data_IF_910394192093
#
_entry.id   IF_910394192093
#
_cell.length_a   1.000
_cell.length_b   1.000
_cell.length_c   1.000
_cell.angle_alpha   90.00
_cell.angle_beta   90.00
_cell.angle_gamma   90.00
#
_symmetry.space_group_name_H-M   'P 1'
#
loop_
_entity.id
_entity.type
_entity.pdbx_description
1 polymer ?
#
# COMPACT_ATOMS: atom_id res chain seq x y z
N UNK A 1 -14.47 -11.41 12.16
CA UNK A 1 -13.97 -11.89 10.88
C UNK A 1 -11.98 -11.54 11.60
N UNK A 2 -10.96 -12.54 12.30
CA UNK A 2 -10.19 -11.45 12.63
C UNK A 2 -8.74 -11.44 11.06
N UNK A 3 -7.97 -10.62 10.88
CA UNK A 3 -7.54 -10.00 9.89
C UNK A 3 -6.41 -10.54 9.81
N UNK A 4 -5.67 -11.20 10.70
CA UNK A 4 -4.67 -11.79 10.89
C UNK A 4 -4.63 -13.45 10.23
N UNK A 5 -6.03 -13.56 10.59
CA UNK A 5 -6.50 -14.89 10.10
C UNK A 5 -6.69 -15.05 8.81
N UNK A 6 -7.32 -14.08 8.03
CA UNK A 6 -8.22 -13.65 6.79
C UNK A 6 -6.71 -13.76 5.60
N UNK A 7 -5.30 -12.65 6.04
CA UNK A 7 -4.28 -12.79 5.67
C UNK A 7 -3.28 -13.89 5.45
N UNK A 8 -3.50 -14.81 6.41
CA UNK A 8 -2.89 -16.16 6.28
C UNK A 8 -4.09 -16.99 5.60
N UNK A 9 -5.04 -16.92 5.52
CA UNK A 9 -6.13 -17.95 4.18
C UNK A 9 -5.73 -17.33 2.76
N UNK A 10 -6.04 -16.20 2.71
CA UNK A 10 -5.19 -15.70 1.60
C UNK A 10 -3.80 -15.89 1.33
N UNK A 11 -3.03 -15.82 1.44
CA UNK A 11 -1.36 -16.18 1.25
C UNK A 11 -1.42 -17.78 1.18
N UNK A 12 -2.06 -18.96 1.71
CA UNK A 12 -2.55 -20.31 1.19
C UNK A 12 -3.21 -20.58 0.09
N UNK A 13 -3.76 -19.83 -0.11
CA UNK A 13 -5.11 -20.19 -1.59
C UNK A 13 -4.33 -19.30 -2.59
N UNK A 14 -3.41 -18.34 -2.41
CA UNK A 14 -2.52 -17.80 -3.42
C UNK A 14 -1.64 -18.60 -3.57
N UNK A 15 -0.75 -19.19 -2.86
CA UNK A 15 0.35 -20.28 -3.13
C UNK A 15 -0.50 -21.32 -4.19
N UNK A 16 -1.23 -22.10 -3.52
CA UNK A 16 -2.37 -23.05 -4.14
C UNK A 16 -3.08 -22.81 -5.42
N UNK A 17 -3.38 -21.57 -5.93
CA UNK A 17 -3.89 -21.43 -7.14
C UNK A 17 -2.99 -21.23 -8.14
N UNK A 18 -1.54 -20.39 -7.52
CA UNK A 18 -0.58 -20.13 -8.53
C UNK A 18 -0.03 -21.24 -8.95
N UNK A 19 0.29 -22.45 -7.95
CA UNK A 19 1.10 -23.85 -8.43
C UNK A 19 -0.33 -24.27 -9.51
N UNK A 20 -1.72 -24.42 -9.02
CA UNK A 20 -2.38 -25.10 -10.43
C UNK A 20 -2.34 -24.46 -11.31
N UNK A 21 -2.26 -22.89 -11.69
CA UNK A 21 -2.37 -22.23 -12.55
C UNK A 21 -1.24 -22.07 -13.58
N UNK A 22 -0.26 -21.93 -12.74
CA UNK A 22 1.17 -21.84 -13.51
C UNK A 22 1.13 -20.59 -13.57
N UNK A 23 0.69 -19.68 -12.62
CA UNK A 23 0.65 -18.21 -13.04
C UNK A 23 0.06 -17.44 -11.40
N UNK A 24 0.42 -16.06 -11.12
CA UNK A 24 -0.23 -15.25 -10.02
C UNK A 24 -1.64 -14.97 -10.27
N UNK A 25 -2.33 -15.46 -8.91
CA UNK A 25 -4.17 -15.86 -9.20
C UNK A 25 -4.15 -14.06 -9.39
N UNK A 26 -5.36 -13.75 -9.95
CA UNK A 26 -6.26 -12.52 -9.16
C UNK A 26 -6.90 -12.31 -8.46
N UNK A 27 -7.15 -11.26 -8.00
CA UNK A 27 -7.93 -10.52 -6.61
C UNK A 27 -9.22 -11.43 -6.70
N UNK A 28 -10.36 -11.22 -8.11
CA UNK A 28 -11.27 -11.97 -7.92
C UNK A 28 -11.33 -13.42 -8.38
N UNK A 29 -10.17 -14.25 -8.42
CA UNK A 29 -9.98 -15.73 -8.69
C UNK A 29 -9.63 -16.41 -6.55
N UNK A 30 -9.02 -15.44 -5.96
CA UNK A 30 -8.97 -15.44 -4.30
C UNK A 30 -10.40 -14.90 -4.11
N UNK A 31 -11.06 -14.13 -4.00
CA UNK A 31 -12.00 -13.63 -3.81
C UNK A 31 -13.04 -14.83 -4.41
N UNK A 32 -13.77 -15.24 -4.88
CA UNK A 32 -14.00 -16.69 -5.34
C UNK A 32 -14.03 -17.92 -4.47
N UNK A 33 -12.42 -18.08 -4.41
CA UNK A 33 -12.19 -19.51 -3.87
C UNK A 33 -12.31 -19.17 -2.27
N UNK A 34 -12.10 -17.90 -2.11
CA UNK A 34 -12.45 -17.76 -0.36
C UNK A 34 -14.12 -17.54 0.01
N UNK A 35 -14.49 -17.32 -0.54
CA UNK A 35 -15.90 -16.90 -0.77
C UNK A 35 -15.94 -15.44 0.36
N UNK A 36 -14.84 -14.62 -0.25
CA UNK A 36 -14.88 -13.28 0.01
C UNK A 36 -15.28 -12.23 -0.86
N UNK A 37 -15.43 -10.98 -0.90
CA UNK A 37 -16.09 -10.15 -1.67
C UNK A 37 -14.39 -9.77 -2.25
N UNK A 38 -14.33 -8.70 -3.62
CA UNK A 38 -12.87 -8.41 -3.81
C UNK A 38 -12.18 -7.32 -3.22
N UNK A 39 -13.36 -6.65 -2.44
CA UNK A 39 -12.86 -5.61 -1.35
C UNK A 39 -12.36 -6.11 -0.25
N UNK A 40 -12.68 -7.22 0.00
CA UNK A 40 -12.48 -7.54 1.40
C UNK A 40 -10.81 -8.25 0.97
N UNK A 41 -10.60 -9.05 0.10
CA UNK A 41 -9.35 -9.35 -0.04
C UNK A 41 -8.25 -8.51 -0.31
N UNK A 42 -8.63 -7.14 -1.06
CA UNK A 42 -7.75 -6.09 -1.96
C UNK A 42 -7.59 -5.51 -0.11
N UNK A 43 -8.65 -5.20 0.55
CA UNK A 43 -8.51 -4.57 2.06
C UNK A 43 -7.29 -5.37 2.88
N UNK A 44 -7.67 -6.72 2.79
CA UNK A 44 -6.45 -7.31 3.73
C UNK A 44 -5.16 -7.64 2.88
N UNK A 45 -4.79 -7.57 2.09
CA UNK A 45 -3.76 -7.11 1.55
C UNK A 45 -2.91 -5.88 1.15
N UNK A 46 -3.82 -4.55 1.61
CA UNK A 46 -3.64 -3.57 1.60
C UNK A 46 -3.02 -3.40 3.10
N UNK A 47 -3.35 -4.16 4.03
CA UNK A 47 -2.87 -4.33 5.09
C UNK A 47 -1.95 -5.13 5.57
N UNK A 48 -1.95 -6.09 4.59
CA UNK A 48 -0.50 -7.07 4.59
C UNK A 48 0.70 -6.19 4.04
N UNK A 49 0.65 -4.87 3.18
CA UNK A 49 1.75 -4.20 2.84
C UNK A 49 2.88 -4.25 3.83
N UNK A 50 3.78 -4.56 4.03
CA UNK A 50 5.23 -4.91 4.53
C UNK A 50 5.02 -3.10 4.37
N UNK A 51 5.54 -3.23 5.71
CA UNK A 51 6.07 -1.58 6.63
C UNK A 51 7.06 -1.21 5.21
N UNK A 52 6.83 -0.22 4.68
CA UNK A 52 7.74 0.11 3.63
C UNK A 52 8.84 0.80 4.44
N UNK A 53 10.29 0.77 3.93
CA UNK A 53 11.43 1.41 4.64
C UNK A 53 11.51 2.79 4.57
N UNK A 54 11.14 3.64 5.21
CA UNK A 54 11.79 4.93 4.59
C UNK A 54 12.66 5.29 5.06
N UNK A 55 13.95 4.65 5.08
CA UNK A 55 15.29 4.97 5.31
C UNK A 55 15.96 4.23 4.17
N UNK A 56 15.65 3.05 3.59
CA UNK A 56 16.05 2.18 2.77
C UNK A 56 16.09 2.98 1.81
N UNK A 57 17.65 2.46 0.26
CA UNK A 57 17.56 2.75 -0.56
C UNK A 57 17.00 2.66 -2.10
N UNK A 58 16.25 2.95 -2.84
CA UNK A 58 15.46 2.61 -3.73
C UNK A 58 16.37 1.15 -4.39
N UNK A 59 17.39 1.95 -4.98
CA UNK A 59 18.18 1.19 -5.20
C UNK A 59 19.50 0.75 -4.81
N UNK A 60 20.54 -0.66 -5.24
CA UNK A 60 21.74 -0.36 -4.61
C UNK A 60 22.61 0.21 -5.36
N UNK A 61 23.38 1.21 -4.25
CA UNK A 61 24.20 2.12 -4.95
C UNK A 61 23.73 3.38 -4.81
N UNK A 62 22.24 3.30 -5.10
CA UNK A 62 21.91 4.76 -4.95
C UNK A 62 21.50 5.48 -3.18
N UNK A 63 21.88 6.57 -3.00
CA UNK A 63 21.73 7.37 -1.77
C UNK A 63 20.40 7.97 -1.27
N UNK A 64 19.77 7.83 -2.20
CA UNK A 64 18.32 8.40 -2.24
C UNK A 64 17.36 7.50 -1.48
N UNK A 65 16.44 8.20 -0.33
CA UNK A 65 15.49 7.32 0.78
C UNK A 65 14.61 8.07 -0.14
N UNK A 66 12.69 6.89 0.67
CA UNK A 66 12.09 7.68 0.94
C UNK A 66 11.68 8.86 1.41
N UNK A 67 12.14 9.15 2.66
CA UNK A 67 12.31 10.50 3.18
C UNK A 67 12.59 11.61 2.53
N UNK A 68 13.73 11.44 1.72
CA UNK A 68 14.03 12.61 0.27
C UNK A 68 13.12 13.26 -0.22
N UNK A 69 12.25 13.04 -0.59
CA UNK A 69 11.42 12.69 -1.56
C UNK A 69 9.99 13.05 -1.42
N UNK A 70 9.48 12.29 0.08
CA UNK A 70 8.57 12.62 0.36
C UNK A 70 7.99 13.91 0.98
N UNK A 71 7.19 14.73 0.32
CA UNK A 71 6.68 16.20 0.96
C UNK A 71 5.96 16.09 2.09
N UNK A 72 5.95 17.22 3.19
CA UNK A 72 5.52 17.45 4.62
C UNK A 72 4.10 18.04 3.79
N UNK A 73 2.70 17.72 3.80
CA UNK A 73 1.58 18.10 3.66
C UNK A 73 1.33 18.84 4.90
N UNK A 74 1.95 18.83 6.09
CA UNK A 74 1.57 19.91 7.20
C UNK A 74 1.60 20.90 7.05
N UNK A 75 2.70 21.41 6.16
CA UNK A 75 3.88 22.71 6.40
C UNK A 75 2.86 23.20 4.94
N UNK A 76 2.43 24.23 4.91
CA UNK A 76 2.14 24.87 4.14
C UNK A 76 2.96 25.63 3.47
N UNK A 77 2.70 25.89 2.01
CA UNK A 77 3.93 26.81 0.77
C UNK A 77 4.25 27.80 1.64
N UNK A 78 5.44 28.39 1.75
CA UNK A 78 5.88 29.53 2.25
C UNK A 78 5.54 30.99 2.05
N UNK A 79 4.61 30.97 1.11
CA UNK A 79 3.97 32.06 0.19
C UNK A 79 2.37 32.16 0.92
N UNK A 80 1.84 31.32 1.40
CA UNK A 80 0.91 31.33 2.28
C UNK A 80 0.73 32.39 3.14
N UNK A 81 0.81 32.61 3.49
CA UNK A 81 0.98 33.89 4.80
C UNK A 81 0.76 34.99 4.17
N UNK A 82 2.15 35.36 2.92
CA UNK A 82 2.23 36.55 2.00
C UNK A 82 0.63 37.03 0.85
N UNK A 83 0.44 35.66 0.53
CA UNK A 83 -0.90 35.44 -0.03
C UNK A 83 -2.27 35.61 0.51
N UNK A 84 -1.94 35.59 2.18
CA UNK A 84 -3.14 35.93 2.91
C UNK A 84 -3.25 37.41 3.38
N UNK A 85 -2.27 38.23 3.68
CA UNK A 85 -1.73 39.41 3.64
C UNK A 85 -2.03 40.46 2.45
N UNK A 86 -2.05 39.94 1.16
CA UNK A 86 -2.73 40.06 -0.05
C UNK A 86 -3.96 40.92 -0.19
N UNK A 87 -4.58 40.07 0.51
CA UNK A 87 -6.10 40.05 0.52
C UNK A 87 -6.60 40.65 1.76
N UNK A 88 -5.92 41.24 2.26
CA UNK A 88 -6.40 42.28 3.59
C UNK A 88 -6.50 43.87 3.33
N UNK A 89 -7.70 44.20 2.88
CA UNK A 89 -7.84 46.01 2.93
C UNK A 89 -7.90 46.50 4.09
#
# INVERSE_FOLDING_TARGET
>A
LNRVGALNKIGKELSKLEQEYERIPSAHELAESLEMTVGEVADTLKISGRHLSMDAPFAQGEDNRLLDVLENEEIPNPDFELMGESLKV
#
